data_IF_416048642567
#
_entry.id   IF_416048642567
#
_cell.length_a   1.000
_cell.length_b   1.000
_cell.length_c   1.000
_cell.angle_alpha   90.00
_cell.angle_beta   90.00
_cell.angle_gamma   90.00
#
_symmetry.space_group_name_H-M   'P 1'
#
loop_
_entity.id
_entity.type
_entity.pdbx_description
1 polymer ?
#
# COMPACT_ATOMS: atom_id res chain seq x y z
N UNK A 1 16.51 1.14 9.46
CA UNK A 1 16.23 3.37 9.37
C UNK A 1 14.64 2.94 9.33
N UNK A 2 14.58 4.04 10.55
CA UNK A 2 12.77 4.36 10.56
C UNK A 2 12.44 5.31 9.28
N UNK A 3 11.23 5.19 9.54
CA UNK A 3 10.51 6.12 8.56
C UNK A 3 9.78 7.13 9.51
N UNK A 4 10.09 8.36 8.77
CA UNK A 4 9.54 9.86 9.44
C UNK A 4 8.82 9.74 9.75
N UNK A 5 8.22 10.24 11.10
CA UNK A 5 6.77 9.82 11.76
C UNK A 5 5.42 10.39 11.25
N UNK A 6 5.76 11.62 10.37
CA UNK A 6 4.95 11.89 9.53
C UNK A 6 4.68 11.24 8.08
N UNK A 7 5.54 10.64 7.75
CA UNK A 7 4.94 9.76 7.09
C UNK A 7 3.98 8.04 7.30
N UNK A 8 4.57 7.82 8.70
CA UNK A 8 3.82 6.88 9.51
C UNK A 8 2.36 7.12 9.79
N UNK A 9 2.32 8.72 10.69
CA UNK A 9 0.95 8.90 10.18
C UNK A 9 -0.15 9.07 8.79
N UNK A 10 0.77 8.99 8.09
CA UNK A 10 0.11 9.29 7.04
C UNK A 10 -0.48 8.11 6.32
N UNK A 11 0.31 7.01 6.49
CA UNK A 11 0.25 5.68 5.88
C UNK A 11 -0.54 4.85 7.02
N UNK A 12 -0.80 5.52 8.26
CA UNK A 12 -1.67 4.97 9.06
C UNK A 12 -3.10 5.25 9.03
N UNK A 13 -3.39 6.32 8.37
CA UNK A 13 -5.07 6.75 7.99
C UNK A 13 -5.40 5.81 7.20
N UNK A 14 -7.07 5.94 7.08
CA UNK A 14 -7.60 5.27 6.11
C UNK A 14 -7.33 5.86 4.48
N UNK A 15 -5.68 6.45 4.09
CA UNK A 15 -5.99 6.91 2.92
C UNK A 15 -5.87 5.95 1.91
N UNK A 16 -6.01 6.12 0.96
CA UNK A 16 -6.08 5.13 -0.70
C UNK A 16 -4.11 5.63 -1.37
N UNK A 17 -3.66 4.12 -1.32
CA UNK A 17 -2.33 4.66 -1.83
C UNK A 17 -2.40 3.84 -3.09
N UNK A 18 -1.67 4.36 -4.50
CA UNK A 18 -1.57 4.26 -5.61
C UNK A 18 0.38 3.20 -5.60
N UNK A 19 -0.10 2.09 -6.32
CA UNK A 19 0.86 0.84 -6.27
C UNK A 19 1.07 1.18 -7.53
N UNK A 20 2.94 1.37 -7.95
CA UNK A 20 3.07 1.03 -9.32
C UNK A 20 4.63 -0.06 -9.40
N UNK A 21 3.95 -0.80 -10.22
CA UNK A 21 4.77 -2.08 -10.57
C UNK A 21 5.02 -2.40 -11.78
N UNK A 22 6.11 -3.30 -12.25
CA UNK A 22 6.67 -3.54 -13.77
C UNK A 22 6.02 -4.73 -14.38
N UNK A 23 5.44 -4.50 -15.77
CA UNK A 23 4.66 -5.48 -16.24
C UNK A 23 6.36 -6.35 -17.07
N UNK A 24 5.94 -7.45 -17.10
CA UNK A 24 7.41 -8.04 -18.20
C UNK A 24 8.39 -7.72 -19.21
N UNK A 25 7.40 -6.25 -19.38
CA UNK A 25 8.46 -5.57 -20.86
C UNK A 25 9.23 -4.40 -20.02
N UNK A 26 8.99 -3.95 -18.49
CA UNK A 26 9.28 -2.72 -17.90
C UNK A 26 8.84 -1.51 -17.99
N UNK A 27 7.23 -2.04 -18.75
CA UNK A 27 6.49 -0.99 -18.96
C UNK A 27 5.55 -0.77 -17.10
N UNK A 28 5.54 0.57 -16.75
CA UNK A 28 4.88 0.59 -15.49
C UNK A 28 3.31 0.26 -15.32
N UNK A 29 2.95 -0.02 -14.30
CA UNK A 29 1.71 -0.13 -13.97
C UNK A 29 1.24 0.40 -12.38
N UNK A 30 -0.15 0.97 -12.67
CA UNK A 30 -0.68 1.82 -11.26
C UNK A 30 -2.44 1.12 -11.19
N UNK A 31 -2.19 0.88 -9.81
CA UNK A 31 -3.61 0.98 -9.27
C UNK A 31 -4.01 1.26 -7.90
N UNK A 32 -4.64 1.51 -7.16
CA UNK A 32 -4.92 1.87 -5.89
C UNK A 32 -5.20 0.56 -5.02
N UNK A 33 -5.05 1.06 -3.59
CA UNK A 33 -4.58 -0.71 -3.21
C UNK A 33 -4.94 0.21 -1.51
N UNK A 34 -5.40 -0.70 -0.61
CA UNK A 34 -5.64 -0.65 0.65
C UNK A 34 -4.31 -1.03 1.25
N UNK A 35 -3.37 0.07 2.36
CA UNK A 35 -2.41 -0.58 2.99
C UNK A 35 -1.85 -0.76 4.41
N UNK A 36 -1.11 -1.64 5.02
CA UNK A 36 -1.19 -1.25 6.75
C UNK A 36 0.70 -0.56 6.53
N UNK A 37 0.80 -0.61 7.85
CA UNK A 37 2.29 0.04 8.42
C UNK A 37 2.65 -0.86 9.60
N UNK A 38 3.74 -1.90 9.37
CA UNK A 38 3.91 -2.09 10.84
C UNK A 38 5.82 -2.55 10.83
N UNK A 39 6.00 -1.78 11.89
CA UNK A 39 7.60 -1.86 12.07
C UNK A 39 8.60 -1.02 10.87
N UNK A 40 7.68 -0.20 10.57
CA UNK A 40 8.18 0.34 9.42
C UNK A 40 8.43 -0.10 8.04
N UNK A 41 7.81 -0.84 7.69
CA UNK A 41 6.95 -1.88 6.80
C UNK A 41 5.85 -1.45 6.12
N UNK A 42 5.81 -1.37 4.79
CA UNK A 42 4.25 -1.27 4.82
C UNK A 42 4.12 -2.51 3.86
N UNK A 43 2.12 -3.15 4.81
CA UNK A 43 1.67 -4.31 3.87
C UNK A 43 0.94 -3.67 2.99
N UNK A 44 0.44 -4.77 2.38
CA UNK A 44 -0.66 -5.03 1.30
C UNK A 44 -0.89 -6.93 1.00
N UNK A 45 -2.18 -6.76 1.18
CA UNK A 45 -2.74 -7.91 0.37
C UNK A 45 -3.08 -8.50 -0.71
N UNK A 46 -3.11 -9.13 -1.68
CA UNK A 46 -4.19 -9.43 -2.75
C UNK A 46 -4.10 -11.09 -2.91
N UNK A 47 -4.49 -11.53 -4.16
CA UNK A 47 -4.21 -12.60 -4.27
C UNK A 47 -3.58 -13.05 -5.64
N UNK A 48 -2.96 -14.31 -5.23
CA UNK A 48 -1.34 -14.76 -6.47
C UNK A 48 -2.03 -14.33 -7.73
N UNK A 49 -2.73 -14.47 -8.09
CA UNK A 49 -3.90 -14.29 -9.76
C UNK A 49 -3.83 -12.62 -9.96
N UNK A 50 -3.59 -11.71 -8.94
CA UNK A 50 -3.61 -10.86 -9.72
C UNK A 50 -2.21 -10.12 -10.38
N UNK A 51 -1.92 -8.96 -11.08
CA UNK A 51 -1.49 -8.58 -11.92
C UNK A 51 -0.19 -8.28 -11.11
N UNK A 52 -0.53 -7.09 -10.16
CA UNK A 52 0.75 -6.81 -9.42
C UNK A 52 1.31 -7.78 -8.40
N UNK A 53 0.87 -8.52 -7.92
CA UNK A 53 1.36 -9.76 -7.20
C UNK A 53 2.34 -10.52 -8.97
N UNK A 54 1.71 -11.31 -9.83
CA UNK A 54 2.90 -11.45 -10.35
C UNK A 54 4.02 -10.78 -11.32
N UNK A 55 3.52 -9.24 -10.80
CA UNK A 55 4.50 -8.23 -11.51
C UNK A 55 6.01 -8.68 -10.27
N UNK A 56 5.10 -8.20 -8.84
CA UNK A 56 6.29 -8.11 -8.43
C UNK A 56 6.65 -9.71 -7.86
N UNK A 57 6.26 -10.69 -7.92
CA UNK A 57 6.89 -12.18 -8.30
C UNK A 57 8.11 -12.08 -8.95
N UNK A 58 8.11 -11.39 -10.26
CA UNK A 58 9.15 -10.74 -11.73
C UNK A 58 9.48 -10.14 -10.80
N UNK A 59 10.06 -9.27 -10.45
CA UNK A 59 10.38 -7.72 -10.36
C UNK A 59 9.79 -7.19 -8.71
N UNK A 60 10.79 -6.95 -7.64
CA UNK A 60 9.84 -6.91 -6.26
C UNK A 60 9.86 -5.44 -6.36
N UNK A 61 10.41 -4.59 -7.49
CA UNK A 61 10.64 -3.48 -6.99
C UNK A 61 9.05 -3.06 -7.09
N UNK A 62 8.80 -1.38 -6.34
CA UNK A 62 7.21 -0.65 -6.05
C UNK A 62 7.44 0.67 -5.73
N UNK A 63 7.04 1.42 -6.36
CA UNK A 63 6.59 2.91 -5.54
C UNK A 63 5.54 3.07 -5.67
N UNK A 64 4.85 3.97 -4.55
CA UNK A 64 3.55 4.09 -3.92
C UNK A 64 3.30 5.62 -3.78
N UNK A 65 2.44 6.10 -3.77
CA UNK A 65 2.07 7.45 -4.27
C UNK A 65 0.89 7.71 -2.88
N UNK A 66 1.19 8.27 -2.07
CA UNK A 66 -0.23 8.57 -0.62
C UNK A 66 -0.50 9.79 -0.68
N UNK A 67 -2.04 10.34 -0.93
CA UNK A 67 -2.35 11.79 -0.38
C UNK A 67 -3.29 11.50 0.65
N UNK A 68 -3.95 12.29 1.58
CA UNK A 68 -4.74 12.24 2.66
C UNK A 68 -6.08 12.55 2.05
N UNK A 69 -6.77 11.92 2.81
CA UNK A 69 -8.37 11.53 1.82
C UNK A 69 -8.89 13.06 1.71
N UNK A 70 -8.71 13.63 2.60
CA UNK A 70 -9.70 15.11 3.37
C UNK A 70 -8.64 16.17 2.74
N UNK A 71 -6.81 16.19 2.44
CA UNK A 71 -6.13 17.22 2.44
C UNK A 71 -5.12 16.71 0.92
N UNK A 72 -5.57 16.58 -0.17
CA UNK A 72 -4.49 16.13 -1.06
C UNK A 72 -3.33 16.79 -1.50
N UNK A 73 -2.93 17.80 -0.88
CA UNK A 73 -2.16 18.46 -0.62
C UNK A 73 -0.78 17.84 0.64
N UNK A 74 -1.39 17.18 1.35
CA UNK A 74 -0.33 16.03 2.44
C UNK A 74 -0.42 14.59 1.49
N UNK A 75 1.01 14.54 1.38
CA UNK A 75 1.13 13.70 0.25
C UNK A 75 2.69 13.03 0.73
N UNK A 76 2.76 11.29 0.72
CA UNK A 76 4.28 10.99 0.40
C UNK A 76 4.29 10.23 -0.84
N UNK A 77 5.57 10.06 -1.22
CA UNK A 77 6.04 9.19 -2.53
C UNK A 77 6.87 8.59 -1.58
N UNK A 78 6.64 7.06 -2.17
CA UNK A 78 7.61 6.11 -1.47
C UNK A 78 8.03 5.32 -2.65
N UNK A 79 9.55 4.75 -2.26
CA UNK A 79 10.02 3.59 -3.17
C UNK A 79 10.61 1.98 -2.58
N UNK A 80 10.41 0.98 -3.00
CA UNK A 80 10.61 -0.05 -1.77
C UNK A 80 10.79 -1.05 -3.03
N UNK A 81 10.68 -2.52 -2.19
CA UNK A 81 10.21 -3.74 -2.36
C UNK A 81 9.85 -5.04 -1.72
N UNK A 82 9.32 -5.82 -2.04
CA UNK A 82 8.52 -6.72 -1.40
C UNK A 82 10.07 -7.39 -0.78
N UNK A 83 10.09 -7.86 0.16
CA UNK A 83 11.19 -8.63 1.02
C UNK A 83 10.72 -9.35 1.36
N UNK A 84 9.16 -9.80 1.39
CA UNK A 84 8.02 -11.17 1.76
C UNK A 84 7.32 -11.32 1.25
N UNK A 85 6.76 -12.65 0.67
CA UNK A 85 5.57 -12.83 0.24
C UNK A 85 4.97 -13.84 1.35
N UNK A 86 4.01 -13.19 2.19
CA UNK A 86 3.36 -14.37 3.52
C UNK A 86 2.01 -14.39 2.51
N UNK A 87 2.16 -16.20 3.17
CA UNK A 87 0.40 -16.68 3.17
C UNK A 87 -0.20 -16.33 3.95
N UNK A 88 -1.44 -15.21 3.66
CA UNK A 88 -2.30 -14.71 4.56
C UNK A 88 -3.76 -15.55 4.14
N UNK A 89 -3.71 -17.22 3.98
CA UNK A 89 -4.78 -18.07 4.03
C UNK A 89 -5.95 -17.56 5.60
N UNK A 90 -5.59 -17.09 6.42
CA UNK A 90 -6.20 -17.29 7.70
C UNK A 90 -6.94 -15.44 7.57
N UNK A 91 -6.53 -15.05 6.81
CA UNK A 91 -6.99 -13.52 6.69
C UNK A 91 -6.18 -12.40 7.98
N UNK A 92 -4.68 -12.73 8.37
CA UNK A 92 -4.89 -12.27 9.52
C UNK A 92 -4.47 -10.28 9.07
N UNK A 93 -3.70 -10.38 8.84
CA UNK A 93 -3.43 -9.42 8.05
C UNK A 93 -4.30 -8.56 6.91
N UNK A 94 -5.20 -9.29 6.09
CA UNK A 94 -5.81 -8.77 5.58
C UNK A 94 -7.32 -7.86 5.92
N UNK A 95 -7.26 -8.64 7.32
CA UNK A 95 -8.58 -8.31 8.45
C UNK A 95 -7.88 -7.09 9.02
N UNK A 96 -6.70 -6.88 9.90
CA UNK A 96 -6.42 -5.56 10.10
C UNK A 96 -6.59 -4.53 9.34
N UNK A 97 -6.22 -4.96 7.79
CA UNK A 97 -6.42 -3.70 7.01
C UNK A 97 -7.57 -3.35 6.55
N UNK A 98 -8.43 -4.39 6.90
CA UNK A 98 -9.98 -3.94 6.23
C UNK A 98 -10.42 -3.28 7.51
N UNK A 99 -10.36 -3.48 8.81
CA UNK A 99 -10.81 -2.74 10.23
C UNK A 99 -10.39 -1.16 9.71
N UNK A 100 -9.23 -1.18 9.63
CA UNK A 100 -8.52 0.45 9.13
C UNK A 100 -9.67 1.03 8.48
N UNK A 101 -9.86 0.78 7.17
CA UNK A 101 -10.99 0.98 5.83
C UNK A 101 -12.10 1.10 6.08
N UNK A 102 -12.46 -0.20 6.78
CA UNK A 102 -13.96 -0.06 6.54
C UNK A 102 -14.81 -0.48 8.07
N UNK A 103 -14.08 -0.60 9.36
CA UNK A 103 -14.22 -0.97 10.75
C UNK A 103 -14.72 -2.23 10.27
N UNK A 104 -14.54 -3.27 9.48
CA UNK A 104 -15.11 -4.40 9.63
C UNK A 104 -13.77 -5.35 8.80
N UNK A 105 -14.28 -6.94 9.27
CA UNK A 105 -13.42 -7.94 8.65
C UNK A 105 -13.17 -8.05 7.28
N UNK A 106 -12.73 -8.44 6.34
CA UNK A 106 -12.64 -8.29 4.92
C UNK A 106 -13.68 -9.26 4.80
N UNK A 107 -14.77 -8.74 3.72
CA UNK A 107 -16.05 -9.63 3.20
C UNK A 107 -15.63 -11.05 2.27
N UNK A 108 -14.91 -11.33 1.58
CA UNK A 108 -14.63 -11.92 0.85
C UNK A 108 -13.37 -12.69 1.68
N UNK A 109 -14.02 -14.20 1.84
CA UNK A 109 -13.71 -15.27 2.91
C UNK A 109 -12.86 -16.63 2.09
N UNK A 110 -12.51 -16.51 0.41
CA UNK A 110 -12.33 -17.47 0.38
C UNK A 110 -10.60 -17.88 0.58
N UNK A 111 -10.22 -18.42 0.91
CA UNK A 111 -8.43 -18.27 1.61
C UNK A 111 -7.28 -18.98 0.64
N UNK A 112 -7.95 -19.27 -0.57
CA UNK A 112 -7.21 -19.72 -1.85
C UNK A 112 -6.30 -18.56 -2.33
N UNK A 113 -4.87 -18.72 -2.46
CA UNK A 113 -3.84 -17.73 -2.92
C UNK A 113 -3.99 -16.34 -2.25
N UNK A 114 -4.79 -16.16 -1.14
CA UNK A 114 -4.45 -14.96 -0.08
C UNK A 114 -3.04 -15.03 -0.07
N UNK A 115 -2.21 -13.53 -0.22
CA UNK A 115 -1.03 -13.36 0.06
C UNK A 115 -0.74 -12.22 1.00
N UNK A 116 0.12 -12.11 1.59
CA UNK A 116 0.08 -10.74 2.20
C UNK A 116 1.84 -10.56 1.64
N UNK A 117 1.92 -8.79 1.44
CA UNK A 117 3.38 -8.79 0.65
C UNK A 117 4.12 -7.74 1.93
N UNK A 118 5.15 -8.12 2.26
CA UNK A 118 5.69 -6.91 3.37
C UNK A 118 6.68 -6.38 2.33
N UNK A 119 6.34 -4.88 2.96
CA UNK A 119 7.22 -4.02 2.15
C UNK A 119 8.23 -3.04 2.65
N UNK A 120 9.67 -3.20 1.96
CA UNK A 120 11.04 -2.73 2.59
C UNK A 120 10.67 -0.90 2.01
N UNK A 121 10.44 0.12 2.72
CA UNK A 121 10.71 1.10 1.69
C UNK A 121 11.98 1.29 2.57
N UNK A 122 12.33 2.13 0.88
CA UNK A 122 14.38 2.42 0.40
C UNK A 122 14.22 3.43 0.38
N UNK A 123 13.12 4.39 -0.32
CA UNK A 123 12.84 6.18 0.01
C UNK A 123 11.85 6.14 0.19
N UNK A 124 11.61 7.27 0.84
CA UNK A 124 10.61 8.39 0.94
C UNK A 124 10.55 9.77 1.17
N UNK A 125 9.58 10.25 0.54
CA UNK A 125 9.81 11.59 0.35
C UNK A 125 7.96 12.29 1.00
N UNK A 126 8.21 12.94 2.29
CA UNK A 126 6.77 13.91 2.18
C UNK A 126 6.86 14.83 2.38
N UNK A 127 5.61 15.68 1.77
CA UNK A 127 5.02 17.07 1.41
C UNK A 127 4.01 17.56 1.78
N UNK A 128 3.86 18.72 2.75
CA UNK A 128 2.45 19.33 2.83
C UNK A 128 2.47 20.92 2.14
N UNK A 129 1.89 21.06 1.24
CA UNK A 129 1.85 22.12 0.38
C UNK A 129 0.61 23.06 1.56
N UNK A 130 0.54 24.37 1.71
CA UNK A 130 0.06 25.77 2.30
C UNK A 130 -0.98 26.08 1.58
N UNK A 131 -2.01 24.78 0.55
CA UNK A 131 -3.20 24.95 -0.13
C UNK A 131 -4.24 24.48 0.74
N UNK A 132 -5.19 25.07 0.92
CA UNK A 132 -6.67 24.74 0.97
C UNK A 132 -7.49 24.01 -0.09
N UNK A 133 -7.84 22.65 0.32
CA UNK A 133 -8.93 22.09 -1.24
C UNK A 133 -10.36 22.34 -1.00
N UNK A 134 -10.68 22.31 -2.12
CA UNK A 134 -11.79 23.03 -2.34
C UNK A 134 -12.31 22.04 -3.16
N UNK A 135 -13.26 20.79 -2.16
CA UNK A 135 -13.69 19.88 -3.34
C UNK A 135 -14.68 20.41 -3.83
N UNK A 136 -14.94 19.31 -5.32
CA UNK A 136 -16.22 20.13 -6.27
C UNK A 136 -17.57 19.92 -5.74
N UNK A 137 -17.88 20.77 -6.05
CA UNK A 137 -19.45 20.91 -5.23
C UNK A 137 -20.66 19.83 -5.68
#
# INVERSE_FOLDING_TARGET
MSLDPKVVALLSRPNFAHIATLMPDGSPNVTPVWIGVRDDKILLCSGESSLKIRNLRRDPRLALSVVDFHDPYEEAQIRGRVVEFRDDSKFEIMDEISYKYTGKPFPFRNPEGRVALIIKVEKARYTKLPFQHTPPA
#
